data_IF_371205086987
#
_entry.id   IF_371205086987
#
_cell.length_a   1.000
_cell.length_b   1.000
_cell.length_c   1.000
_cell.angle_alpha   90.00
_cell.angle_beta   90.00
_cell.angle_gamma   90.00
#
_symmetry.space_group_name_H-M   'P 1'
#
loop_
_entity.id
_entity.type
_entity.pdbx_description
1 polymer ?
#
# COMPACT_ATOMS: atom_id res chain seq x y z
N UNK A 1 -19.25 1.06 27.98
CA UNK A 1 -18.43 2.08 27.07
C UNK A 1 -17.02 1.40 26.44
N UNK A 2 -17.10 0.78 25.47
CA UNK A 2 -15.84 0.04 25.06
C UNK A 2 -14.73 0.76 25.24
N UNK A 3 -13.20 0.11 25.83
CA UNK A 3 -12.15 0.74 25.79
C UNK A 3 -11.52 0.74 24.35
N UNK A 4 -11.41 2.04 24.07
CA UNK A 4 -10.67 2.67 22.62
C UNK A 4 -9.52 2.10 23.05
N UNK A 5 -9.27 1.03 22.01
CA UNK A 5 -8.20 0.27 21.70
C UNK A 5 -6.64 1.27 21.46
N UNK A 6 -5.61 1.12 22.02
CA UNK A 6 -4.50 1.71 21.82
C UNK A 6 -3.69 1.78 20.49
N UNK A 7 -3.13 2.26 20.00
CA UNK A 7 -2.38 2.25 18.85
C UNK A 7 -1.12 2.04 19.55
N UNK A 8 -0.43 1.53 19.59
CA UNK A 8 1.23 1.12 19.76
C UNK A 8 2.08 1.51 18.55
N UNK A 9 3.31 2.47 18.78
CA UNK A 9 4.28 2.32 18.48
C UNK A 9 5.77 1.70 18.45
N UNK A 10 6.23 1.54 17.54
CA UNK A 10 6.95 0.46 17.90
C UNK A 10 8.14 0.28 17.12
N UNK A 11 9.43 -0.01 17.06
CA UNK A 11 10.42 -0.19 16.58
C UNK A 11 10.86 -1.81 16.66
N UNK A 12 11.50 -2.40 15.54
CA UNK A 12 12.22 -3.87 15.50
C UNK A 12 13.61 -3.56 14.61
N UNK A 13 14.89 -3.87 15.44
CA UNK A 13 15.90 -4.52 14.39
C UNK A 13 15.86 -5.64 13.37
N UNK A 14 15.61 -5.32 12.38
CA UNK A 14 15.48 -6.57 11.60
C UNK A 14 17.32 -7.01 10.80
N UNK A 15 18.22 -7.46 11.08
CA UNK A 15 19.19 -7.58 10.90
C UNK A 15 20.10 -6.11 10.99
N UNK A 16 20.10 -5.14 11.22
CA UNK A 16 20.64 -3.73 11.24
C UNK A 16 19.79 -2.52 10.82
N UNK A 17 18.35 -3.41 9.88
CA UNK A 17 17.61 -2.09 9.76
C UNK A 17 16.72 -2.22 10.52
N UNK A 18 16.32 -1.00 10.79
CA UNK A 18 15.58 -0.33 11.89
C UNK A 18 13.78 0.11 11.13
N UNK A 19 12.99 -1.13 11.72
CA UNK A 19 11.97 -0.39 11.05
C UNK A 19 10.41 -0.44 12.24
N UNK A 20 10.14 0.67 11.70
CA UNK A 20 8.66 1.26 12.23
C UNK A 20 7.24 0.87 11.88
N UNK A 21 6.68 0.11 13.39
CA UNK A 21 5.66 -0.37 12.64
C UNK A 21 4.40 -0.10 14.11
N UNK A 22 2.90 0.53 13.31
CA UNK A 22 2.03 0.70 14.57
C UNK A 22 1.24 -0.53 14.79
N UNK A 23 0.97 -0.91 15.72
CA UNK A 23 0.42 -2.11 16.20
C UNK A 23 -1.01 -1.98 17.22
N UNK A 24 -2.24 -2.36 16.93
CA UNK A 24 -3.43 -2.27 17.56
C UNK A 24 -3.86 -3.39 17.63
N UNK A 25 -4.97 -3.46 18.70
CA UNK A 25 -5.58 -5.10 19.09
C UNK A 25 -5.00 -5.99 19.97
N UNK A 26 -5.67 -7.50 20.01
CA UNK A 26 -4.99 -8.36 20.70
C UNK A 26 -3.96 -9.36 19.90
N UNK A 27 -2.99 -9.75 20.33
CA UNK A 27 -2.23 -10.97 19.54
C UNK A 27 -3.00 -12.45 19.72
N UNK A 28 -4.06 -12.81 20.30
CA UNK A 28 -5.02 -13.77 20.26
C UNK A 28 -6.07 -13.40 19.14
N UNK A 29 -5.72 -12.43 18.50
CA UNK A 29 -6.82 -12.20 17.24
C UNK A 29 -6.53 -12.66 15.76
N UNK A 30 -7.13 -12.71 14.68
CA UNK A 30 -6.49 -12.58 13.53
C UNK A 30 -5.69 -11.48 13.52
N UNK A 31 -4.60 -11.57 12.26
CA UNK A 31 -3.76 -10.79 11.82
C UNK A 31 -4.49 -10.03 10.48
N UNK A 32 -4.50 -8.22 10.41
CA UNK A 32 -4.21 -7.79 9.49
C UNK A 32 -3.30 -6.88 9.36
N UNK A 33 -2.76 -7.09 8.39
CA UNK A 33 -1.03 -6.51 8.00
C UNK A 33 -1.73 -5.27 7.24
N UNK A 34 -1.03 -4.10 7.56
CA UNK A 34 -1.65 -2.51 6.16
C UNK A 34 -0.24 -2.16 5.89
N UNK A 35 -0.51 -2.57 4.55
CA UNK A 35 0.74 -1.60 3.77
C UNK A 35 0.49 -0.45 2.79
N UNK A 36 1.13 0.08 3.42
CA UNK A 36 1.25 1.65 2.34
C UNK A 36 1.57 1.92 1.56
N UNK A 37 1.38 3.02 0.68
CA UNK A 37 1.93 3.31 -0.42
C UNK A 37 2.87 4.50 -0.32
N UNK A 38 3.33 4.63 -2.11
CA UNK A 38 3.58 6.26 -1.67
C UNK A 38 3.28 7.47 -1.52
N UNK A 39 3.39 8.52 -1.05
CA UNK A 39 4.52 9.00 -0.46
C UNK A 39 4.57 8.49 0.86
N UNK A 40 3.32 8.13 1.50
CA UNK A 40 2.88 7.95 2.93
C UNK A 40 3.66 6.86 3.74
N UNK A 41 3.25 6.54 4.73
CA UNK A 41 3.70 5.36 6.16
C UNK A 41 2.98 5.15 6.50
N UNK A 42 2.72 4.13 7.73
CA UNK A 42 1.89 3.50 8.48
C UNK A 42 0.43 5.29 8.99
N UNK A 43 0.87 6.06 9.34
CA UNK A 43 0.55 6.97 9.53
C UNK A 43 -0.76 7.29 8.74
N UNK A 44 -1.05 6.88 7.37
CA UNK A 44 -2.38 6.81 6.42
C UNK A 44 -3.49 5.61 7.47
N UNK A 45 -3.34 5.32 8.42
CA UNK A 45 -4.37 4.32 8.95
C UNK A 45 -4.33 4.90 10.12
N UNK A 46 -3.87 5.86 10.70
CA UNK A 46 -4.23 6.36 11.76
C UNK A 46 -5.70 6.52 12.36
N UNK A 47 -6.86 6.74 11.47
CA UNK A 47 -7.93 6.90 11.67
C UNK A 47 -8.59 5.60 11.49
N UNK A 48 -8.22 4.59 10.76
CA UNK A 48 -8.97 3.03 10.69
C UNK A 48 -8.36 2.64 11.77
N UNK A 49 -7.25 2.40 12.48
CA UNK A 49 -6.73 1.06 13.08
C UNK A 49 -7.31 0.92 14.61
N UNK A 50 -7.91 2.54 14.92
CA UNK A 50 -8.36 1.60 16.43
C UNK A 50 -9.81 1.09 16.25
N UNK A 51 -10.61 1.54 15.39
CA UNK A 51 -11.75 0.34 14.77
C UNK A 51 -11.60 -1.06 14.33
N UNK A 52 -10.63 -1.10 13.52
CA UNK A 52 -10.28 -2.54 12.99
C UNK A 52 -9.58 -3.72 14.51
N UNK A 53 -9.08 -2.82 15.61
CA UNK A 53 -8.60 -3.37 16.69
C UNK A 53 -9.43 -3.86 17.59
N UNK A 54 -10.69 -3.61 17.18
CA UNK A 54 -11.65 -4.46 17.36
C UNK A 54 -12.06 -5.59 17.00
N UNK A 55 -11.33 -5.97 16.45
CA UNK A 55 -11.54 -7.65 15.22
C UNK A 55 -10.08 -8.24 15.10
N UNK A 56 -9.38 -6.90 14.79
CA UNK A 56 -8.21 -7.79 14.74
C UNK A 56 -6.51 -7.80 15.46
N UNK A 57 -5.60 -8.24 15.41
CA UNK A 57 -4.48 -7.68 15.60
C UNK A 57 -4.44 -7.13 14.20
N UNK A 58 -4.00 -5.79 14.33
CA UNK A 58 -3.58 -4.54 13.28
C UNK A 58 -2.14 -4.37 13.51
N UNK A 59 -1.34 -4.64 12.16
CA UNK A 59 0.04 -4.54 11.75
C UNK A 59 0.21 -3.58 10.60
N UNK A 60 0.89 -2.31 10.57
CA UNK A 60 1.41 -1.33 9.77
C UNK A 60 2.65 -0.74 10.09
N UNK A 61 3.55 -1.78 9.39
CA UNK A 61 4.61 -1.05 8.84
C UNK A 61 4.94 -0.31 8.12
N UNK A 62 6.17 0.59 8.50
CA UNK A 62 6.45 1.43 7.36
C UNK A 62 7.60 1.11 6.66
N UNK A 63 7.43 1.05 5.53
CA UNK A 63 8.46 0.24 4.53
C UNK A 63 9.67 0.89 5.13
N UNK A 64 10.87 0.46 4.59
CA UNK A 64 12.18 0.85 4.22
C UNK A 64 12.43 2.14 3.24
N UNK A 65 12.99 2.66 3.43
CA UNK A 65 12.66 4.37 2.78
C UNK A 65 11.15 5.42 3.14
N UNK A 66 10.88 5.26 3.91
CA UNK A 66 9.18 5.54 4.45
C UNK A 66 9.04 5.79 5.82
N UNK A 67 8.30 6.97 6.00
CA UNK A 67 7.71 7.20 7.65
C UNK A 67 9.40 7.09 8.50
N UNK A 68 9.05 6.72 9.41
CA UNK A 68 10.09 6.60 10.22
C UNK A 68 11.41 5.28 10.57
N UNK A 69 10.81 4.10 9.97
CA UNK A 69 11.75 3.07 9.02
C UNK A 69 12.97 3.65 8.78
N UNK A 70 14.23 2.95 8.78
CA UNK A 70 15.57 3.19 7.77
C UNK A 70 15.12 3.52 6.92
N UNK A 71 15.85 4.73 6.21
CA UNK A 71 16.28 4.71 4.88
C UNK A 71 17.78 4.62 4.60
N UNK A 72 18.25 3.75 4.24
CA UNK A 72 19.53 3.40 3.56
C UNK A 72 19.79 4.27 2.65
N UNK A 73 21.34 4.47 1.88
CA UNK A 73 21.71 4.86 0.61
C UNK A 73 21.16 3.38 -0.44
N UNK A 74 21.19 3.53 -1.41
CA UNK A 74 20.54 2.74 -2.80
C UNK A 74 21.99 1.87 -2.32
N UNK A 75 23.46 2.21 -2.53
CA UNK A 75 24.36 1.11 -2.21
C UNK A 75 24.31 0.37 -1.40
N UNK A 76 23.64 0.43 -0.12
CA UNK A 76 23.90 -0.56 1.41
C UNK A 76 22.52 -1.44 1.55
N UNK A 77 21.22 -0.70 0.61
CA UNK A 77 20.18 -1.51 0.82
C UNK A 77 19.06 -1.57 -0.98
N UNK A 78 19.03 -2.79 -1.22
CA UNK A 78 18.45 -2.93 -2.29
C UNK A 78 16.68 -2.68 -3.00
N UNK A 79 16.69 -1.78 -2.96
CA UNK A 79 15.09 -1.03 -3.06
C UNK A 79 14.30 -1.66 -4.67
N UNK A 80 13.89 -3.11 -4.34
CA UNK A 80 13.08 -3.73 -4.89
C UNK A 80 11.89 -4.07 -4.02
N UNK A 81 10.74 -4.41 -4.51
CA UNK A 81 9.59 -5.14 -4.27
C UNK A 81 9.86 -6.22 -2.98
N UNK A 82 10.25 -6.95 -4.19
CA UNK A 82 10.37 -8.40 -3.62
C UNK A 82 11.23 -7.72 -2.39
N UNK A 83 12.54 -7.64 -2.04
CA UNK A 83 13.40 -7.29 -1.00
C UNK A 83 12.00 -6.37 0.45
N UNK A 84 11.64 -5.55 -0.18
CA UNK A 84 10.68 -4.56 0.74
C UNK A 84 9.87 -6.06 1.56
N UNK A 85 9.22 -6.64 0.95
CA UNK A 85 8.08 -7.75 1.19
C UNK A 85 8.63 -9.17 1.89
N UNK A 86 10.31 -9.12 1.59
CA UNK A 86 11.07 -9.96 2.65
C UNK A 86 11.20 -9.33 4.15
N UNK A 87 11.73 -7.95 4.43
CA UNK A 87 11.71 -7.50 5.02
C UNK A 87 10.22 -7.61 6.00
N UNK A 88 9.32 -6.70 5.34
CA UNK A 88 7.64 -7.57 6.12
C UNK A 88 7.61 -8.76 6.39
N UNK A 89 7.89 -9.91 5.50
CA UNK A 89 7.97 -11.65 6.04
C UNK A 89 8.92 -11.33 7.44
N UNK A 90 10.10 -10.94 7.35
CA UNK A 90 11.04 -10.83 8.20
C UNK A 90 10.43 -10.62 9.76
N UNK A 91 9.49 -9.47 9.76
CA UNK A 91 8.91 -8.44 10.63
C UNK A 91 7.85 -9.61 11.04
N UNK A 92 7.18 -10.10 10.20
CA UNK A 92 5.49 -11.08 10.93
C UNK A 92 6.38 -12.28 11.30
N UNK A 93 7.13 -12.92 10.88
CA UNK A 93 8.19 -13.67 11.54
C UNK A 93 8.32 -13.37 12.98
N UNK A 94 9.11 -12.58 12.98
CA UNK A 94 9.31 -12.24 14.17
C UNK A 94 8.16 -11.58 15.16
N UNK A 95 7.64 -11.62 14.80
CA UNK A 95 5.91 -11.44 15.11
C UNK A 95 5.21 -12.71 15.77
N UNK A 96 5.53 -13.49 14.81
CA UNK A 96 4.90 -14.89 15.32
C UNK A 96 3.84 -14.84 14.76
N UNK A 97 3.17 -14.05 13.48
CA UNK A 97 2.41 -14.05 12.91
C UNK A 97 2.80 -15.54 11.30
N UNK A 98 1.56 -16.02 11.52
CA UNK A 98 1.49 -17.59 10.65
C UNK A 98 0.65 -17.02 9.27
N UNK A 99 -0.83 -16.41 9.88
CA UNK A 99 -1.40 -16.02 8.75
C UNK A 99 -2.17 -14.79 8.93
N UNK A 100 -2.17 -14.21 7.90
CA UNK A 100 -3.17 -12.40 7.96
C UNK A 100 -3.61 -12.57 6.90
N UNK A 101 -5.05 -11.16 6.87
CA UNK A 101 -5.38 -10.80 5.91
C UNK A 101 -4.26 -9.98 5.57
N UNK A 102 -4.74 -9.15 4.66
CA UNK A 102 -3.64 -7.70 4.03
C UNK A 102 -4.36 -6.99 3.50
N UNK A 103 -4.01 -5.64 3.68
CA UNK A 103 -4.51 -4.84 3.12
C UNK A 103 -3.20 -3.90 1.96
N UNK A 104 -3.46 -3.67 0.79
CA UNK A 104 -2.86 -3.08 -0.34
C UNK A 104 -2.96 -2.12 -0.82
N UNK A 105 -2.15 -1.39 -0.67
CA UNK A 105 -2.41 0.26 -1.51
C UNK A 105 -0.92 0.67 -1.92
N UNK A 106 -1.25 1.39 -3.67
CA UNK A 106 -0.04 1.68 -4.18
C UNK A 106 1.21 0.79 -4.04
N UNK A 107 2.39 1.25 -3.86
CA UNK A 107 3.37 0.09 -3.72
C UNK A 107 3.31 -1.00 -2.58
N UNK A 108 2.36 -0.70 -1.76
CA UNK A 108 2.31 -1.57 -0.66
C UNK A 108 1.56 -2.85 -1.47
N UNK A 109 0.85 -2.86 -2.73
CA UNK A 109 0.93 -3.81 -3.43
C UNK A 109 1.78 -4.72 -4.24
N UNK A 110 2.60 -4.13 -4.99
CA UNK A 110 3.20 -5.13 -5.15
C UNK A 110 4.11 -5.98 -4.29
N UNK A 111 4.63 -5.36 -2.82
CA UNK A 111 5.21 -5.92 -1.36
C UNK A 111 4.35 -7.26 -1.02
N UNK A 112 2.58 -6.86 -1.12
CA UNK A 112 1.84 -7.84 -0.58
C UNK A 112 2.02 -8.97 -1.93
N UNK A 113 1.92 -8.55 -3.22
CA UNK A 113 1.52 -9.71 -3.88
C UNK A 113 2.97 -10.45 -4.13
N UNK A 114 4.04 -10.10 -3.53
CA UNK A 114 5.04 -10.67 -3.66
C UNK A 114 4.90 -11.76 -2.14
N UNK A 115 4.47 -11.10 -0.78
CA UNK A 115 4.05 -12.39 -0.14
C UNK A 115 3.26 -13.24 -0.34
N UNK A 116 2.04 -12.83 -1.06
CA UNK A 116 0.64 -13.75 -1.31
C UNK A 116 1.07 -14.86 -2.56
N UNK A 117 2.43 -14.78 -3.48
CA UNK A 117 2.83 -15.72 -4.00
C UNK A 117 3.78 -16.54 -3.93
N UNK A 118 4.34 -15.90 -3.01
CA UNK A 118 5.70 -16.92 -2.09
C UNK A 118 4.80 -17.96 -1.74
N UNK A 119 4.09 -17.60 -0.58
CA UNK A 119 3.19 -18.03 0.65
C UNK A 119 1.55 -17.89 1.13
N UNK A 120 0.76 -18.64 -0.31
CA UNK A 120 -0.70 -18.41 -0.65
C UNK A 120 -1.17 -18.84 0.93
N UNK A 121 -0.97 -19.71 1.24
CA UNK A 121 -1.37 -20.40 2.17
C UNK A 121 -1.23 -19.26 3.85
N UNK A 122 -0.76 -18.54 3.57
CA UNK A 122 -0.72 -17.03 4.96
C UNK A 122 -1.76 -16.23 5.06
N UNK A 123 -1.88 -16.05 3.71
CA UNK A 123 -3.05 -15.25 3.05
C UNK A 123 -4.61 -15.84 3.27
N UNK A 124 -5.52 -14.99 4.09
CA UNK A 124 -6.57 -14.78 4.72
C UNK A 124 -7.75 -14.61 3.66
N UNK A 125 -7.11 -13.11 3.03
CA UNK A 125 -7.96 -12.71 2.51
C UNK A 125 -7.46 -10.69 1.87
N UNK A 126 -7.58 -10.70 1.19
CA UNK A 126 -7.00 -9.53 0.66
C UNK A 126 -8.29 -8.17 0.80
N UNK A 127 -7.71 -6.62 1.08
CA UNK A 127 -8.04 -5.87 1.13
C UNK A 127 -7.33 -4.54 0.50
N UNK A 128 -8.00 -4.56 -0.87
CA UNK A 128 -7.44 -3.97 -2.08
C UNK A 128 -7.85 -2.18 -2.00
N UNK A 129 -7.20 -1.48 -1.71
CA UNK A 129 -7.28 0.18 -2.01
C UNK A 129 -6.43 0.58 -3.32
N UNK A 130 -6.73 1.17 -4.15
CA UNK A 130 -5.78 1.81 -5.49
C UNK A 130 -4.53 0.96 -5.46
N UNK A 131 -4.23 -0.53 -5.37
CA UNK A 131 -3.60 -1.68 -5.55
C UNK A 131 -3.84 -2.13 -7.11
N UNK A 132 -2.60 -1.65 -7.92
CA UNK A 132 -2.27 -2.46 -8.79
C UNK A 132 -2.01 -3.83 -9.57
N UNK A 133 -2.86 -4.52 -9.73
CA UNK A 133 -2.57 -5.58 -10.22
C UNK A 133 -2.92 -6.58 -12.20
N UNK A 134 -3.49 -5.71 -12.45
CA UNK A 134 -4.10 -5.57 -13.90
C UNK A 134 -3.76 -4.78 -14.99
N UNK A 135 -3.37 -4.72 -15.81
CA UNK A 135 -2.94 -3.81 -17.66
C UNK A 135 -4.21 -2.16 -17.49
N UNK A 136 -5.35 -3.19 -16.78
CA UNK A 136 -6.61 -2.36 -16.79
C UNK A 136 -6.49 -0.65 -16.16
N UNK A 137 -5.64 -1.01 -15.01
CA UNK A 137 -5.29 -0.31 -13.87
C UNK A 137 -4.08 0.58 -14.09
N UNK A 138 -3.56 0.51 -15.57
CA UNK A 138 -2.39 1.62 -15.66
C UNK A 138 -3.09 2.29 -16.90
N UNK A 139 -3.70 3.18 -16.99
CA UNK A 139 -4.18 3.97 -18.57
C UNK A 139 -3.34 5.14 -18.69
N UNK A 140 -3.53 5.66 -19.49
CA UNK A 140 -2.46 6.84 -20.23
C UNK A 140 -1.35 7.79 -19.45
N UNK A 141 -1.97 8.08 -18.17
CA UNK A 141 -1.03 8.36 -17.28
C UNK A 141 0.21 7.61 -16.84
N UNK A 142 0.24 6.50 -17.06
CA UNK A 142 1.42 5.60 -17.28
C UNK A 142 2.38 5.49 -18.19
N UNK A 143 1.89 6.31 -19.70
CA UNK A 143 2.88 6.09 -20.63
C UNK A 143 4.37 6.01 -20.81
N UNK A 144 4.43 7.05 -19.72
CA UNK A 144 6.17 8.12 -19.81
C UNK A 144 6.72 6.78 -19.35
N UNK A 145 5.99 6.16 -18.45
CA UNK A 145 7.06 5.25 -17.50
C UNK A 145 6.93 3.71 -17.93
N UNK A 146 5.93 3.55 -18.55
CA UNK A 146 5.92 2.26 -19.43
C UNK A 146 7.00 2.39 -20.58
N UNK A 147 7.20 3.75 -21.73
CA UNK A 147 8.49 4.04 -22.26
C UNK A 147 9.45 4.06 -21.62
N UNK A 148 10.05 4.62 -20.51
CA UNK A 148 11.49 4.92 -19.34
C UNK A 148 11.22 3.28 -19.44
N UNK A 149 10.60 2.27 -18.90
CA UNK A 149 10.90 0.80 -18.20
C UNK A 149 11.51 -0.11 -19.31
N UNK A 150 10.60 0.29 -20.73
CA UNK A 150 11.14 -0.46 -21.47
C UNK A 150 12.44 0.07 -22.45
N UNK A 151 13.23 1.24 -22.55
CA UNK A 151 13.86 1.55 -22.60
C UNK A 151 14.52 2.22 -21.50
N UNK A 152 15.56 2.56 -20.65
CA UNK A 152 15.53 3.71 -19.90
C UNK A 152 16.87 4.42 -19.83
N UNK A 153 16.56 5.21 -21.05
CA UNK A 153 17.44 6.62 -21.42
C UNK A 153 17.74 7.37 -20.87
N UNK A 154 18.14 8.34 -20.82
CA UNK A 154 18.25 10.06 -20.40
C UNK A 154 16.93 11.06 -20.90
N UNK A 155 17.02 10.40 -22.12
CA UNK A 155 15.87 11.33 -22.17
C UNK A 155 14.20 11.26 -22.20
N UNK A 156 14.51 9.74 -21.81
CA UNK A 156 13.08 9.33 -21.46
C UNK A 156 12.71 9.52 -20.14
N UNK A 157 14.04 9.64 -19.33
CA UNK A 157 13.81 9.84 -17.73
C UNK A 157 13.03 11.29 -18.10
N UNK A 158 13.69 11.85 -18.40
CA UNK A 158 12.92 13.72 -18.45
C UNK A 158 12.13 13.89 -19.18
N UNK A 159 11.14 12.58 -19.68
CA UNK A 159 10.07 12.79 -19.92
C UNK A 159 9.00 12.40 -18.89
N UNK A 160 9.55 11.60 -17.68
CA UNK A 160 8.49 11.60 -16.79
C UNK A 160 7.60 12.35 -15.73
N UNK A 161 7.37 12.99 -15.42
CA UNK A 161 6.67 14.27 -14.86
C UNK A 161 7.48 13.99 -13.37
N UNK A 162 7.50 15.01 -13.08
CA UNK A 162 8.52 15.68 -11.56
C UNK A 162 7.62 15.61 -10.54
N UNK A 163 7.81 14.33 -9.93
CA UNK A 163 6.71 13.87 -8.93
C UNK A 163 8.00 13.50 -7.68
N UNK A 164 9.10 13.64 -7.62
CA UNK A 164 10.03 13.49 -6.49
C UNK A 164 10.16 14.86 -5.85
N UNK A 165 9.14 15.61 -5.66
CA UNK A 165 9.19 16.86 -4.98
C UNK A 165 8.38 17.20 -4.03
N UNK A 166 8.02 18.22 -3.06
CA UNK A 166 6.99 18.28 -2.35
C UNK A 166 5.81 18.59 -3.66
N UNK A 167 5.78 18.88 -4.29
CA UNK A 167 4.49 19.61 -5.28
C UNK A 167 3.63 18.15 -5.53
N UNK A 168 4.86 17.36 -6.15
CA UNK A 168 4.46 15.54 -6.66
C UNK A 168 4.23 14.89 -5.14
N UNK A 169 4.20 15.29 -3.95
CA UNK A 169 4.02 14.67 -2.88
C UNK A 169 2.93 14.82 -2.55
N UNK A 170 2.31 16.74 -2.78
CA UNK A 170 1.38 16.93 -2.39
C UNK A 170 0.08 16.14 -2.97
N UNK A 171 0.69 16.60 -4.46
CA UNK A 171 -0.31 15.99 -5.63
C UNK A 171 -0.62 14.10 -5.54
N UNK A 172 -0.10 13.54 -5.03
CA UNK A 172 -0.76 12.44 -4.43
C UNK A 172 -1.47 12.66 -3.65
N UNK A 173 -2.24 13.57 -2.83
CA UNK A 173 -3.11 13.45 -1.99
C UNK A 173 -4.43 14.46 -2.48
N UNK A 174 -4.12 15.67 -3.87
CA UNK A 174 -5.28 16.09 -4.12
C UNK A 174 -5.44 15.76 -5.55
N UNK A 175 -4.31 15.25 -6.34
CA UNK A 175 -4.69 15.83 -8.40
C UNK A 175 -6.00 14.46 -8.09
N UNK A 176 -6.70 15.19 -9.43
CA UNK A 176 -8.04 14.66 -9.77
C UNK A 176 -8.92 14.61 -9.05
N UNK A 177 -8.89 15.01 -7.91
CA UNK A 177 -10.02 15.38 -6.84
C UNK A 177 -10.73 16.97 -7.22
N UNK A 178 -12.05 16.73 -7.08
CA UNK A 178 -12.31 18.04 -6.69
C UNK A 178 -12.88 18.77 -6.04
N UNK A 179 -12.66 20.11 -5.86
CA UNK A 179 -12.77 21.46 -4.82
C UNK A 179 -13.25 20.72 -3.29
N UNK A 180 -14.45 20.96 -3.34
CA UNK A 180 -15.02 19.84 -2.42
C UNK A 180 -14.21 18.56 -1.30
N UNK A 181 -13.55 18.07 -2.20
CA UNK A 181 -13.09 16.67 -1.92
C UNK A 181 -11.72 17.21 -1.17
N UNK A 182 -10.85 17.83 -2.10
CA UNK A 182 -9.69 18.75 -1.46
C UNK A 182 -9.53 19.29 -0.25
N UNK A 183 -10.46 20.48 0.22
CA UNK A 183 -10.87 20.77 1.25
C UNK A 183 -10.59 19.95 2.64
N UNK A 184 -11.00 18.81 2.55
CA UNK A 184 -10.87 17.69 3.46
C UNK A 184 -9.53 17.02 3.59
N UNK A 185 -8.46 17.08 3.13
CA UNK A 185 -7.23 16.50 2.95
C UNK A 185 -6.43 17.41 4.26
N UNK A 186 -5.94 16.80 5.41
CA UNK A 186 -5.36 17.53 6.18
C UNK A 186 -4.04 17.62 5.55
N UNK A 187 -3.30 19.00 5.61
CA UNK A 187 -2.22 19.58 4.82
C UNK A 187 -0.69 18.63 5.42
N UNK A 188 -1.33 18.79 6.82
CA UNK A 188 -0.04 18.18 7.62
C UNK A 188 0.10 16.61 7.14
N UNK A 189 -0.75 15.94 6.42
CA UNK A 189 -0.20 14.73 6.24
C UNK A 189 1.04 14.25 5.04
N UNK A 190 0.87 15.44 3.85
CA UNK A 190 1.85 15.22 2.86
C UNK A 190 3.34 16.30 3.28
N UNK A 191 3.17 16.85 4.65
CA UNK A 191 4.52 17.93 4.84
C UNK A 191 5.01 17.15 5.90
N UNK A 192 4.36 15.92 6.58
CA UNK A 192 4.93 14.70 6.95
C UNK A 192 5.87 13.68 6.11
N UNK A 193 4.92 13.32 5.51
CA UNK A 193 5.25 12.78 4.17
C UNK A 193 6.98 13.25 3.76
N UNK A 194 6.71 14.48 2.99
CA UNK A 194 7.40 15.07 2.57
C UNK A 194 9.03 15.16 3.56
N UNK A 195 8.72 15.50 4.93
CA UNK A 195 10.04 15.61 5.56
C UNK A 195 10.44 14.07 5.41
N UNK A 196 9.49 13.23 5.53
CA UNK A 196 10.32 11.76 5.27
C UNK A 196 10.96 11.50 4.24
N UNK A 197 10.47 11.82 3.03
CA UNK A 197 10.68 11.84 1.51
C UNK A 197 11.95 12.08 1.88
N UNK A 198 12.28 13.57 1.79
CA UNK A 198 13.32 14.40 1.48
C UNK A 198 14.71 14.06 2.34
N UNK A 199 15.38 12.70 3.11
CA UNK A 199 16.45 12.60 3.68
C UNK A 199 17.14 12.39 2.55
N UNK A 200 18.26 12.79 2.96
CA UNK A 200 19.33 12.14 2.25
C UNK A 200 19.59 10.99 1.28
N UNK A 201 20.00 11.01 0.41
CA UNK A 201 19.68 9.84 -0.77
C UNK A 201 18.50 8.42 -1.06
N UNK A 202 16.97 9.72 0.03
CA UNK A 202 16.45 9.06 -0.19
C UNK A 202 15.39 9.20 -1.77
N UNK A 203 15.66 10.18 -2.23
CA UNK A 203 14.86 10.48 -3.45
C UNK A 203 15.10 9.36 -4.34
N UNK A 204 16.45 8.93 -4.38
CA UNK A 204 17.13 8.18 -5.39
C UNK A 204 16.84 6.32 -4.81
N UNK A 205 16.19 5.98 -3.68
CA UNK A 205 15.58 5.06 -3.08
C UNK A 205 14.44 4.82 -3.58
N UNK A 206 13.32 6.63 -3.97
CA UNK A 206 12.14 6.33 -4.63
C UNK A 206 12.00 5.81 -6.12
N UNK A 207 12.96 6.14 -6.60
CA UNK A 207 12.97 6.09 -7.94
C UNK A 207 13.80 4.73 -8.67
N UNK A 208 14.18 3.96 -7.61
CA UNK A 208 14.70 2.97 -7.39
C UNK A 208 13.41 1.62 -8.03
N UNK A 209 12.54 1.97 -6.65
CA UNK A 209 11.59 1.48 -6.38
C UNK A 209 10.31 1.75 -7.88
N UNK A 210 10.09 3.44 -8.04
CA UNK A 210 9.14 3.29 -9.32
C UNK A 210 10.10 2.74 -10.58
N UNK A 211 11.51 2.78 -10.69
CA UNK A 211 11.98 1.67 -11.81
C UNK A 211 11.54 -0.04 -11.38
N UNK A 212 11.71 -0.25 -10.45
CA UNK A 212 11.31 -1.77 -10.18
C UNK A 212 9.79 -1.95 -10.31
N UNK A 213 8.90 -1.11 -10.33
CA UNK A 213 7.47 -1.02 -10.62
C UNK A 213 7.41 -2.26 -11.77
N UNK A 214 8.53 -1.69 -12.81
CA UNK A 214 7.99 -2.38 -14.35
C UNK A 214 7.93 -3.99 -13.87
N UNK A 215 8.83 -4.70 -12.80
CA UNK A 215 9.27 -5.98 -12.48
C UNK A 215 7.46 -6.58 -11.67
N UNK A 216 6.98 -5.79 -11.00
CA UNK A 216 5.48 -5.72 -10.63
C UNK A 216 4.13 -5.90 -11.91
N UNK A 217 4.50 -4.82 -13.19
CA UNK A 217 3.97 -4.90 -13.86
C UNK A 217 4.24 -6.41 -15.17
N UNK A 218 5.49 -6.60 -15.01
CA UNK A 218 5.67 -7.92 -15.57
C UNK A 218 4.82 -9.64 -14.97
N UNK A 219 4.38 -8.76 -13.78
CA UNK A 219 3.97 -10.49 -12.74
C UNK A 219 2.77 -9.76 -12.65
N UNK A 220 1.97 -9.27 -13.79
CA UNK A 220 0.54 -9.36 -13.67
C UNK A 220 -0.03 -10.69 -13.99
N UNK A 221 0.18 -11.91 -14.64
CA UNK A 221 -0.06 -13.19 -15.50
C UNK A 221 0.18 -13.69 -13.93
N UNK A 222 1.67 -14.02 -13.37
CA UNK A 222 1.43 -14.63 -12.59
C UNK A 222 0.89 -14.07 -10.92
N UNK A 223 0.03 -13.09 -10.90
CA UNK A 223 -0.81 -12.13 -9.95
C UNK A 223 -2.57 -13.31 -10.16
N UNK A 224 -2.32 -13.03 -11.81
CA UNK A 224 -3.86 -13.60 -12.05
C UNK A 224 -3.95 -15.29 -11.77
N UNK A 225 -2.48 -15.80 -12.13
CA UNK A 225 -2.35 -17.12 -11.79
C UNK A 225 -2.70 -17.36 -10.13
N UNK A 226 -2.08 -16.25 -9.31
CA UNK A 226 -2.79 -16.22 -7.99
C UNK A 226 -3.97 -16.42 -7.65
N UNK A 227 -4.52 -15.41 -8.08
CA UNK A 227 -5.76 -15.33 -7.68
C UNK A 227 -7.00 -16.70 -8.14
N UNK A 228 -6.69 -16.85 -9.13
CA UNK A 228 -7.24 -17.90 -10.30
C UNK A 228 -7.36 -19.47 -9.48
N UNK A 229 -6.16 -19.32 -8.72
CA UNK A 229 -5.91 -20.75 -8.03
C UNK A 229 -6.24 -21.43 -6.67
N UNK A 230 -6.03 -19.91 -5.75
CA UNK A 230 -6.39 -19.70 -3.98
C UNK A 230 -7.63 -18.89 -3.63
N UNK A 231 -8.22 -17.85 -4.97
CA UNK A 231 -9.21 -17.13 -4.72
C UNK A 231 -9.45 -16.83 -3.53
N UNK A 232 -8.98 -16.01 -2.90
CA UNK A 232 -8.78 -15.51 -1.80
C UNK A 232 -10.36 -14.69 -1.40
N UNK A 233 -10.97 -14.41 -0.61
CA UNK A 233 -11.61 -13.60 -0.04
C UNK A 233 -11.27 -12.15 -0.43
N UNK A 234 -12.07 -11.19 -1.33
CA UNK A 234 -11.43 -10.16 -1.35
C UNK A 234 -12.40 -8.72 -1.22
N UNK A 235 -11.79 -7.74 -0.86
CA UNK A 235 -12.78 -6.09 -0.64
C UNK A 235 -12.20 -5.10 -1.54
N UNK A 236 -12.53 -4.76 -2.29
CA UNK A 236 -11.77 -3.73 -3.28
C UNK A 236 -12.46 -2.15 -2.76
N UNK A 237 -11.79 -1.28 -2.16
CA UNK A 237 -12.32 0.33 -1.62
C UNK A 237 -11.27 0.76 -3.02
N UNK A 238 -12.22 1.76 -3.71
CA UNK A 238 -11.46 2.79 -4.40
C UNK A 238 -12.16 4.06 -4.72
N UNK A 239 -11.39 5.02 -4.88
CA UNK A 239 -11.57 6.45 -5.15
C UNK A 239 -11.80 6.35 -6.48
N UNK A 240 -12.96 7.24 -7.27
CA UNK A 240 -13.64 7.10 -8.57
C UNK A 240 -13.14 8.62 -9.05
N UNK A 241 -11.84 9.07 -7.92
CA UNK A 241 -11.02 10.42 -8.77
C UNK A 241 -9.29 10.24 -8.70
N UNK A 242 -9.42 8.68 -8.63
CA UNK A 242 -7.92 8.21 -8.47
C UNK A 242 -7.54 8.77 -9.46
N UNK A 243 -6.22 9.19 -9.96
CA UNK A 243 -5.78 10.02 -10.77
C UNK A 243 -4.23 9.15 -11.08
N UNK A 244 -3.95 8.31 -10.50
CA UNK A 244 -2.89 6.84 -10.87
C UNK A 244 -3.45 5.60 -11.57
N UNK A 245 -4.55 5.27 -10.58
CA UNK A 245 -4.80 4.29 -10.81
C UNK A 245 -6.52 3.96 -11.19
N UNK A 246 -6.59 3.32 -12.62
CA UNK A 246 -7.99 3.65 -13.39
C UNK A 246 -8.87 2.73 -12.79
N UNK A 247 -10.47 3.10 -12.56
CA UNK A 247 -11.43 2.46 -11.64
C UNK A 247 -11.70 0.97 -12.42
N UNK A 248 -11.11 0.99 -14.06
CA UNK A 248 -11.11 -0.64 -14.28
C UNK A 248 -10.87 -1.14 -13.68
N UNK A 249 -9.99 -1.17 -13.20
CA UNK A 249 -8.46 -2.53 -12.27
C UNK A 249 -9.94 -2.82 -11.50
N UNK A 250 -10.80 -2.54 -10.51
CA UNK A 250 -12.05 -3.09 -10.10
C UNK A 250 -12.97 -4.47 -10.68
N UNK A 251 -12.58 -3.99 -11.82
CA UNK A 251 -13.38 -4.62 -12.82
C UNK A 251 -12.82 -5.81 -13.56
N UNK A 252 -11.36 -5.62 -13.56
CA UNK A 252 -10.27 -6.89 -13.34
C UNK A 252 -10.35 -7.59 -12.44
N UNK A 253 -10.26 -7.14 -11.59
CA UNK A 253 -9.98 -8.16 -9.87
C UNK A 253 -11.47 -8.47 -9.88
N UNK A 254 -12.86 -8.36 -10.87
CA UNK A 254 -13.83 -8.83 -10.50
C UNK A 254 -14.28 -9.72 -11.71
N UNK A 255 -13.64 -9.97 -12.81
CA UNK A 255 -13.26 -11.02 -13.56
C UNK A 255 -12.65 -12.49 -13.40
N UNK A 256 -11.36 -12.20 -12.14
CA UNK A 256 -10.36 -12.93 -11.64
C UNK A 256 -10.77 -13.70 -9.96
N UNK A 257 -11.37 -12.85 -9.29
CA UNK A 257 -12.23 -13.23 -8.16
C UNK A 257 -13.22 -13.21 -7.99
N UNK A 258 -13.75 -15.05 -7.70
CA UNK A 258 -15.49 -15.18 -7.72
C UNK A 258 -15.79 -14.76 -6.30
N UNK A 259 -15.55 -14.71 -5.23
CA UNK A 259 -15.08 -13.78 -3.53
C UNK A 259 -15.12 -12.56 -3.36
N UNK A 260 -15.11 -11.49 -4.14
CA UNK A 260 -15.30 -10.04 -4.22
C UNK A 260 -16.45 -9.15 -3.85
N UNK A 261 -16.34 -8.46 -2.57
CA UNK A 261 -17.02 -6.88 -2.62
C UNK A 261 -16.11 -5.92 -3.13
N UNK A 262 -16.50 -4.92 -3.70
CA UNK A 262 -15.92 -3.64 -4.23
C UNK A 262 -17.10 -2.48 -3.90
N UNK A 263 -16.44 -1.48 -3.62
CA UNK A 263 -16.98 -0.40 -3.03
C UNK A 263 -16.36 0.92 -4.20
N UNK A 264 -17.07 2.00 -4.62
CA UNK A 264 -16.52 3.07 -5.18
C UNK A 264 -16.75 3.67 -4.46
N UNK A 265 -16.04 5.05 -4.36
CA UNK A 265 -16.26 6.37 -3.30
C UNK A 265 -16.41 7.40 -4.44
N UNK A 266 -16.72 8.56 -3.68
CA UNK A 266 -16.49 9.97 -4.30
C UNK A 266 -15.36 10.11 -3.31
N UNK A 267 -13.88 9.70 -4.42
CA UNK A 267 -12.61 10.08 -3.21
C UNK A 267 -11.39 9.80 -4.39
N UNK A 268 -10.45 10.16 -3.84
CA UNK A 268 -9.52 9.98 -4.68
C UNK A 268 -8.32 8.94 -4.43
N UNK A 269 -7.06 9.30 -4.37
CA UNK A 269 -5.97 7.95 -4.48
C UNK A 269 -5.72 7.38 -2.93
N UNK A 270 -5.77 8.55 -1.96
CA UNK A 270 -5.58 8.53 -0.50
C UNK A 270 -7.12 8.10 0.26
N UNK A 271 -7.34 7.27 -0.59
CA UNK A 271 -9.05 7.38 0.13
C UNK A 271 -9.28 7.29 1.29
N UNK A 272 -8.31 7.13 2.72
CA UNK A 272 -8.71 7.15 3.94
C UNK A 272 -8.83 8.17 4.44
N UNK A 273 -7.89 9.37 3.61
CA UNK A 273 -7.92 10.51 4.23
C UNK A 273 -9.02 11.45 4.57
N UNK A 274 -10.33 10.39 3.70
CA UNK A 274 -11.55 11.01 3.51
C UNK A 274 -12.66 10.54 3.62
N UNK A 275 -12.46 8.73 3.64
CA UNK A 275 -13.69 7.89 3.78
C UNK A 275 -13.05 7.21 4.88
N UNK A 276 -11.75 7.55 6.01
CA UNK A 276 -11.49 6.46 6.93
C UNK A 276 -12.65 5.48 7.75
N UNK A 277 -13.64 6.15 8.04
CA UNK A 277 -14.71 5.72 8.96
C UNK A 277 -15.53 4.37 8.30
N UNK A 278 -16.13 5.19 7.17
CA UNK A 278 -16.57 4.08 6.12
C UNK A 278 -15.55 2.59 5.48
N UNK A 279 -14.22 3.21 5.00
CA UNK A 279 -13.67 1.93 4.82
C UNK A 279 -13.20 0.96 6.17
N UNK A 280 -13.08 1.56 7.42
CA UNK A 280 -12.99 1.01 8.56
C UNK A 280 -14.24 -0.27 9.06
N UNK A 281 -15.41 0.13 8.71
CA UNK A 281 -16.17 -0.07 9.21
C UNK A 281 -16.71 -1.56 8.01
N UNK A 282 -16.12 -0.79 6.58
CA UNK A 282 -16.46 -1.91 5.78
C UNK A 282 -15.33 -3.99 5.79
N UNK A 283 -13.92 -2.65 6.22
CA UNK A 283 -12.55 -4.08 6.74
C UNK A 283 -13.02 -4.64 8.29
N UNK A 284 -13.42 -3.74 8.43
CA UNK A 284 -13.97 -4.96 10.13
C UNK A 284 -14.95 -6.14 9.77
N UNK A 285 -15.94 -5.38 9.00
CA UNK A 285 -17.05 -6.84 8.49
C UNK A 285 -16.62 -7.78 7.50
N UNK A 286 -15.49 -7.35 7.01
CA UNK A 286 -15.05 -8.50 5.82
C UNK A 286 -13.80 -8.93 6.85
N UNK A 287 -13.04 -8.86 8.04
CA UNK A 287 -12.08 -9.14 8.73
C UNK A 287 -13.13 -10.88 9.76
N UNK A 288 -14.24 -10.18 10.17
CA UNK A 288 -15.17 -10.67 10.86
C UNK A 288 -15.73 -11.85 10.20
N UNK A 289 -16.05 -11.58 9.30
CA UNK A 289 -16.70 -12.47 8.03
C UNK A 289 -16.19 -13.78 7.11
N UNK A 290 -14.85 -13.70 7.66
CA UNK A 290 -13.82 -14.59 7.21
C UNK A 290 -12.77 -15.04 7.92
N UNK A 291 -12.84 -14.93 9.21
CA UNK A 291 -12.11 -15.52 10.17
C UNK A 291 -12.21 -17.05 10.78
#
# INVERSE_FOLDING_TARGET
>A
MQSVQKVRHRQVDLDGLEVFFREAGRTDQPTLLLLHGFPSSSHTFREVMPTLAEVARVIAPDLPGFGMSSAPIIEDYDYTFDNLSRTVEHLLDRLGVERFFVYLHDFGAPVGYHLATRAPERIRGLIVQSGNAHQEGLGEQWDSARAYWADPTEERRADLPDWLNFAGTRDQYLAGLPEHLRILHPPESWHLDWERMSRPGNLDAQFALFTDYAQHVARFEEIAGYHRAHQPPALVLWGRHDAYFDVEEVLAYHRVLDRMDAHIYDGGHLLLETHAAECAYLMRAFVRDHT
#
